data_IF_838650278172
#
_entry.id   IF_838650278172
#
_cell.length_a   1.000
_cell.length_b   1.000
_cell.length_c   1.000
_cell.angle_alpha   90.00
_cell.angle_beta   90.00
_cell.angle_gamma   90.00
#
_symmetry.space_group_name_H-M   'P 1'
#
loop_
_entity.id
_entity.type
_entity.pdbx_description
1 polymer ?
#
# COMPACT_ATOMS: atom_id res chain seq x y z
N UNK A 1 -20.07 41.38 -22.58
CA UNK A 1 -19.76 39.69 -23.06
C UNK A 1 -18.34 39.19 -22.51
N UNK A 2 -17.75 39.96 -21.90
CA UNK A 2 -16.17 39.33 -22.25
C UNK A 2 -15.82 38.53 -20.74
N UNK A 3 -16.86 38.21 -20.00
CA UNK A 3 -16.87 37.07 -18.54
C UNK A 3 -17.35 35.45 -19.17
N UNK A 4 -18.18 34.95 -20.16
CA UNK A 4 -18.26 34.09 -20.62
C UNK A 4 -17.21 33.33 -21.06
N UNK A 5 -15.89 34.05 -21.76
CA UNK A 5 -14.79 34.13 -22.26
C UNK A 5 -13.71 33.03 -21.34
N UNK A 6 -13.67 33.67 -20.66
CA UNK A 6 -12.74 33.41 -19.35
C UNK A 6 -13.72 31.32 -18.51
N UNK A 7 -14.72 31.56 -18.28
CA UNK A 7 -15.44 30.77 -17.83
C UNK A 7 -15.12 29.36 -19.12
N UNK A 8 -15.00 29.68 -20.54
CA UNK A 8 -15.33 28.74 -21.24
C UNK A 8 -13.69 28.08 -21.52
N UNK A 9 -13.00 29.00 -21.24
CA UNK A 9 -11.36 28.98 -20.80
C UNK A 9 -10.88 28.25 -20.04
N UNK A 10 -11.42 28.11 -18.78
CA UNK A 10 -11.02 27.47 -17.73
C UNK A 10 -11.90 26.30 -17.53
N UNK A 11 -12.95 25.66 -18.17
CA UNK A 11 -12.94 24.74 -18.50
C UNK A 11 -12.90 23.92 -19.39
N UNK A 12 -11.84 24.67 -20.47
CA UNK A 12 -11.40 23.59 -21.46
C UNK A 12 -10.04 23.30 -20.78
N UNK A 13 -9.49 24.26 -19.46
CA UNK A 13 -7.96 23.85 -18.76
C UNK A 13 -8.18 22.28 -18.02
N UNK A 14 -9.21 22.64 -17.92
CA UNK A 14 -9.75 21.13 -16.72
C UNK A 14 -9.95 20.25 -17.56
N UNK A 15 -10.10 20.01 -18.75
CA UNK A 15 -10.24 19.04 -19.54
C UNK A 15 -8.70 18.39 -20.06
N UNK A 16 -7.93 18.67 -20.22
CA UNK A 16 -6.58 18.75 -20.54
C UNK A 16 -5.60 18.28 -19.59
N UNK A 17 -6.09 18.39 -18.31
CA UNK A 17 -5.64 18.04 -17.21
C UNK A 17 -5.93 16.77 -17.01
N UNK A 18 -6.74 15.96 -17.83
CA UNK A 18 -6.45 14.48 -17.82
C UNK A 18 -4.90 13.88 -17.31
N UNK A 19 -4.74 14.08 -16.75
CA UNK A 19 -2.90 13.50 -16.19
C UNK A 19 -3.75 11.95 -16.79
N UNK A 20 -1.93 11.86 -17.51
CA UNK A 20 -2.02 10.43 -17.70
C UNK A 20 -1.99 9.35 -16.67
N UNK A 21 -3.04 8.73 -16.19
CA UNK A 21 -3.23 7.81 -14.93
C UNK A 21 -2.95 6.74 -15.61
N UNK A 22 -1.64 6.37 -15.07
CA UNK A 22 -0.90 5.24 -15.90
C UNK A 22 -1.56 4.41 -14.66
N UNK A 23 -2.61 3.37 -15.64
CA UNK A 23 -3.49 2.77 -14.86
C UNK A 23 -2.67 1.73 -13.25
N UNK A 24 -2.86 1.98 -12.07
CA UNK A 24 -2.06 1.61 -11.40
C UNK A 24 -2.55 -0.22 -11.36
N UNK A 25 -1.10 -0.87 -12.11
CA UNK A 25 -1.57 -2.02 -12.59
C UNK A 25 -1.15 -2.98 -10.90
N UNK A 26 -2.37 -2.94 -10.04
CA UNK A 26 -1.91 -3.44 -8.68
C UNK A 26 -1.93 -5.41 -8.72
N UNK A 27 -1.79 -5.64 -9.77
CA UNK A 27 -1.61 -7.04 -10.16
C UNK A 27 0.16 -7.32 -9.74
N UNK A 28 0.58 -6.35 -10.22
CA UNK A 28 2.32 -6.22 -10.03
C UNK A 28 3.09 -6.16 -8.45
N UNK A 29 2.06 -5.41 -7.55
CA UNK A 29 2.42 -4.77 -6.48
C UNK A 29 2.17 -6.42 -5.25
N UNK A 30 3.42 -6.94 -4.86
CA UNK A 30 3.57 -8.47 -4.48
C UNK A 30 3.08 -8.27 -2.68
N UNK A 31 1.56 -7.99 -2.86
CA UNK A 31 0.44 -8.13 -1.67
C UNK A 31 0.82 -9.38 -1.28
N UNK A 32 0.69 -10.50 -1.95
CA UNK A 32 0.98 -11.92 -1.29
C UNK A 32 2.30 -12.10 -0.42
N UNK A 33 3.13 -11.65 -0.55
CA UNK A 33 4.33 -11.57 -0.37
C UNK A 33 4.27 -11.28 1.27
N UNK A 34 3.52 -11.02 1.93
CA UNK A 34 2.89 -10.79 3.34
C UNK A 34 2.22 -12.02 3.74
N UNK A 35 1.71 -13.04 2.96
CA UNK A 35 1.16 -14.11 3.82
C UNK A 35 2.05 -15.13 4.65
N UNK A 36 3.52 -15.14 4.31
CA UNK A 36 4.06 -15.95 5.53
C UNK A 36 4.33 -15.32 6.98
N UNK A 37 3.74 -13.59 6.63
CA UNK A 37 3.47 -12.88 8.05
C UNK A 37 2.60 -13.30 8.74
N UNK A 38 1.58 -13.93 8.70
CA UNK A 38 0.14 -14.45 8.79
C UNK A 38 0.37 -14.46 10.19
N UNK A 39 0.79 -15.65 10.70
CA UNK A 39 1.36 -16.26 11.98
C UNK A 39 1.58 -15.31 13.22
N UNK A 40 2.25 -14.45 12.33
CA UNK A 40 2.90 -12.89 13.21
C UNK A 40 1.92 -11.76 13.39
N UNK A 41 1.15 -11.53 12.35
CA UNK A 41 0.48 -10.55 12.09
C UNK A 41 -0.85 -10.57 11.93
N UNK A 42 -1.08 -11.85 13.21
CA UNK A 42 -2.18 -12.60 13.13
C UNK A 42 -2.73 -12.66 15.09
N UNK A 43 -4.16 -12.09 15.41
CA UNK A 43 -4.36 -11.86 17.04
C UNK A 43 -3.43 -12.32 17.80
N UNK A 44 -3.41 -11.75 18.75
CA UNK A 44 -2.64 -12.63 19.88
C UNK A 44 -1.61 -13.66 19.54
N UNK A 45 -0.96 -13.43 17.94
CA UNK A 45 0.53 -14.18 18.18
C UNK A 45 1.61 -13.75 19.34
N UNK A 46 2.41 -15.01 19.83
CA UNK A 46 3.50 -14.85 20.82
C UNK A 46 4.99 -15.12 19.27
N UNK A 47 4.53 -15.54 18.19
CA UNK A 47 5.60 -15.89 17.34
C UNK A 47 6.47 -14.74 16.72
N UNK A 48 7.58 -14.80 16.62
CA UNK A 48 8.25 -13.67 15.77
C UNK A 48 8.14 -14.22 14.51
N UNK A 49 8.27 -12.98 13.42
CA UNK A 49 8.42 -13.13 11.68
C UNK A 49 9.39 -14.35 11.38
N UNK A 50 9.05 -15.01 10.66
CA UNK A 50 9.88 -15.81 9.71
C UNK A 50 10.52 -15.36 8.83
N UNK A 51 12.17 -15.73 8.77
CA UNK A 51 12.58 -15.05 7.70
C UNK A 51 11.94 -14.60 6.61
N UNK A 52 11.30 -15.66 5.50
CA UNK A 52 10.43 -15.27 4.69
C UNK A 52 9.19 -14.22 5.19
N UNK A 53 8.83 -13.73 6.07
CA UNK A 53 7.74 -12.57 6.46
C UNK A 53 8.60 -11.14 6.21
N UNK A 54 9.67 -11.36 6.49
CA UNK A 54 10.87 -10.06 7.02
C UNK A 54 11.47 -10.01 5.33
N UNK A 55 11.58 -11.31 4.53
CA UNK A 55 12.15 -10.75 3.16
C UNK A 55 10.21 -10.12 2.39
N UNK A 56 9.47 -10.73 2.98
CA UNK A 56 8.25 -10.28 2.08
C UNK A 56 7.56 -9.04 2.46
N UNK A 57 7.88 -8.27 3.58
CA UNK A 57 7.83 -7.45 4.21
C UNK A 57 8.92 -6.17 3.20
N UNK A 58 10.21 -6.41 2.88
CA UNK A 58 11.67 -6.28 2.48
C UNK A 58 10.65 -5.82 0.74
N UNK A 59 10.28 -6.69 0.24
CA UNK A 59 9.56 -6.88 -1.39
C UNK A 59 8.55 -5.15 -1.46
N UNK A 60 8.29 -4.84 -0.44
CA UNK A 60 6.67 -3.75 -0.64
C UNK A 60 7.66 -2.13 -0.72
N UNK A 61 9.24 -2.57 -0.01
CA UNK A 61 9.48 -1.30 0.05
C UNK A 61 10.38 -1.00 -1.34
N UNK A 62 10.33 -1.72 -1.95
CA UNK A 62 10.82 -1.62 -3.32
C UNK A 62 10.15 -0.94 -4.80
N UNK A 63 8.32 -0.93 -3.83
CA UNK A 63 7.17 -0.35 -4.49
C UNK A 63 6.87 1.15 -3.87
N UNK A 64 6.27 2.14 -4.86
CA UNK A 64 6.28 2.90 -3.98
C UNK A 64 4.86 3.12 -3.55
N UNK A 65 5.01 3.52 -1.90
CA UNK A 65 4.44 3.37 -0.85
C UNK A 65 2.91 4.10 -1.04
N UNK A 66 2.54 4.94 -1.75
CA UNK A 66 1.36 5.17 -2.48
C UNK A 66 0.52 4.36 -3.18
N UNK A 67 1.18 3.35 -3.62
CA UNK A 67 0.87 2.56 -5.04
C UNK A 67 0.36 1.17 -4.06
N UNK A 68 1.14 1.15 -3.33
CA UNK A 68 1.24 -0.30 -2.32
C UNK A 68 0.25 0.06 -1.59
N UNK A 69 -0.14 1.07 -0.43
CA UNK A 69 -0.97 1.13 0.12
C UNK A 69 -2.83 1.34 -1.32
N UNK A 70 -3.04 1.75 -2.12
CA UNK A 70 -4.09 1.76 -2.68
C UNK A 70 -4.26 0.05 -3.39
N UNK A 71 -3.39 -0.34 -3.80
CA UNK A 71 -3.30 -1.79 -4.35
C UNK A 71 -3.99 -2.73 -2.94
N UNK A 72 -3.39 -2.61 -1.87
CA UNK A 72 -3.77 -3.03 -0.64
C UNK A 72 -5.48 -3.22 -0.49
N UNK A 73 -5.76 -1.49 -0.49
CA UNK A 73 -7.04 -1.18 0.35
C UNK A 73 -8.14 -1.47 -1.22
N UNK A 74 -7.61 -1.64 -1.98
CA UNK A 74 -8.37 -2.45 -3.48
C UNK A 74 -8.82 -3.91 -3.10
N UNK A 75 -7.88 -4.40 -2.86
CA UNK A 75 -7.74 -5.74 -3.17
C UNK A 75 -7.64 -6.75 -1.57
N UNK A 76 -8.37 -6.60 -0.31
CA UNK A 76 -8.12 -6.27 0.78
C UNK A 76 -7.68 -8.49 0.99
N UNK A 77 -8.68 -9.07 -0.25
CA UNK A 77 -8.76 -10.20 -0.28
C UNK A 77 -7.29 -11.12 -0.55
N UNK A 78 -5.83 -9.92 -0.69
CA UNK A 78 -5.03 -10.85 -1.12
C UNK A 78 -4.03 -11.72 -0.81
N UNK A 79 -4.31 -10.96 0.99
CA UNK A 79 -4.34 -11.77 2.07
C UNK A 79 -5.68 -12.76 2.59
N UNK A 80 -5.29 -13.47 2.92
CA UNK A 80 -5.42 -14.76 3.60
C UNK A 80 -6.20 -14.37 5.09
N UNK A 81 -5.23 -13.41 5.41
CA UNK A 81 -5.53 -12.65 6.54
C UNK A 81 -5.49 -11.45 6.67
N UNK A 82 -6.54 -10.55 7.90
CA UNK A 82 -6.65 -9.53 7.99
C UNK A 82 -5.26 -9.15 9.47
N UNK A 83 -4.53 -7.90 9.26
CA UNK A 83 -3.32 -7.61 9.79
C UNK A 83 -4.18 -6.92 11.23
N UNK A 84 -3.11 -7.87 12.37
CA UNK A 84 -3.23 -7.23 13.53
C UNK A 84 -2.28 -5.56 13.44
N UNK A 85 -3.73 -4.95 14.37
CA UNK A 85 -2.88 -3.18 13.64
C UNK A 85 -1.31 -3.40 15.07
N UNK A 86 -1.42 -3.70 16.27
CA UNK A 86 -0.34 -3.66 17.01
C UNK A 86 0.70 -4.41 16.41
N UNK A 87 0.39 -5.79 16.09
CA UNK A 87 1.24 -6.71 14.87
C UNK A 87 2.34 -5.94 13.88
N UNK A 88 1.34 -5.39 13.11
CA UNK A 88 1.95 -4.57 12.12
C UNK A 88 2.61 -3.49 12.73
N UNK A 89 2.41 -2.57 13.55
CA UNK A 89 3.56 -1.74 13.90
C UNK A 89 4.75 -2.31 14.60
N UNK A 90 4.59 -3.42 14.99
CA UNK A 90 6.04 -4.01 15.52
C UNK A 90 6.61 -4.93 14.30
N UNK A 91 6.46 -4.73 13.21
CA UNK A 91 6.94 -5.47 12.46
C UNK A 91 8.09 -5.03 11.52
N UNK A 92 8.15 -4.18 11.71
CA UNK A 92 9.90 -3.18 11.28
C UNK A 92 11.18 -3.19 12.26
N UNK A 93 10.29 -3.42 13.18
CA UNK A 93 11.47 -3.62 14.35
C UNK A 93 12.14 -5.24 14.67
N UNK A 94 10.92 -6.32 14.45
CA UNK A 94 11.33 -7.53 14.50
C UNK A 94 11.86 -7.98 13.35
N UNK A 95 11.81 -7.48 11.83
CA UNK A 95 12.65 -7.43 10.63
C UNK A 95 13.51 -7.06 10.08
N UNK A 96 14.04 -5.71 11.33
CA UNK A 96 15.11 -4.53 11.26
C UNK A 96 14.97 -3.90 10.19
N UNK A 97 13.77 -3.52 9.52
CA UNK A 97 13.42 -2.96 8.12
C UNK A 97 12.51 -1.66 8.44
N UNK A 98 13.47 -0.47 8.76
CA UNK A 98 12.85 0.82 9.16
C UNK A 98 12.30 1.16 8.15
N UNK A 99 12.78 1.05 6.75
CA UNK A 99 11.61 1.82 5.98
C UNK A 99 9.98 0.97 5.56
N UNK A 100 9.56 0.24 6.38
CA UNK A 100 8.43 -0.54 6.29
C UNK A 100 7.27 0.28 7.35
N UNK A 101 8.06 0.98 7.56
CA UNK A 101 6.97 1.69 8.94
C UNK A 101 6.01 2.65 7.90
N UNK A 102 6.23 3.19 6.40
CA UNK A 102 5.63 4.16 5.78
C UNK A 102 4.63 3.29 5.64
N UNK A 103 4.82 2.17 5.12
CA UNK A 103 3.58 0.94 4.86
C UNK A 103 2.85 0.45 5.95
N UNK A 104 2.84 0.54 7.16
CA UNK A 104 2.56 -0.18 8.26
C UNK A 104 0.74 0.72 8.24
N UNK A 105 1.03 2.26 8.35
CA UNK A 105 -0.74 2.71 7.87
C UNK A 105 -1.61 2.11 6.98
N UNK A 106 -0.66 1.47 5.98
CA UNK A 106 -1.57 0.57 4.39
C UNK A 106 -2.27 -0.35 5.61
N UNK A 107 -1.64 -1.01 6.76
CA UNK A 107 -2.29 -2.18 7.01
C UNK A 107 -3.33 -2.13 7.75
N UNK A 108 -3.45 -0.79 8.62
CA UNK A 108 -4.45 -0.28 9.60
C UNK A 108 -5.43 -0.04 8.80
#
# INVERSE_FOLDING_TARGET
>A
MSKIMYILGLILLCLFASANCDEIDCAKIPIENLEPCKMFLSNNSTNKPSEKCCEGASSWIAAPFEVVCICYKKSPNRLSFKPDEIKAAALPYECKESEFYKYVHCLL
#
